data_IF_662956909184
#
_entry.id   IF_662956909184
#
_cell.length_a   1.000
_cell.length_b   1.000
_cell.length_c   1.000
_cell.angle_alpha   90.00
_cell.angle_beta   90.00
_cell.angle_gamma   90.00
#
_symmetry.space_group_name_H-M   'P 1'
#
loop_
_entity.id
_entity.type
_entity.pdbx_description
1 polymer ?
#
# COMPACT_ATOMS: atom_id res chain seq x y z
N UNK A 1 -36.80 29.85 -43.28
CA UNK A 1 -35.85 30.00 -42.47
C UNK A 1 -35.62 28.63 -42.06
N UNK A 2 -34.28 27.75 -42.67
CA UNK A 2 -33.98 26.16 -42.92
C UNK A 2 -32.95 26.73 -41.24
N UNK A 3 -33.77 25.41 -39.96
CA UNK A 3 -33.02 24.97 -39.24
C UNK A 3 -32.12 24.51 -39.77
N UNK A 4 -30.47 24.35 -39.52
CA UNK A 4 -29.45 23.39 -39.45
C UNK A 4 -29.57 22.13 -38.52
N UNK A 5 -30.29 21.28 -39.50
CA UNK A 5 -30.27 20.16 -38.76
C UNK A 5 -28.94 19.18 -38.42
N UNK A 6 -28.10 19.78 -37.31
CA UNK A 6 -27.16 18.96 -36.49
C UNK A 6 -27.21 18.20 -36.76
N UNK A 7 -26.84 17.08 -37.92
CA UNK A 7 -27.12 15.23 -37.69
C UNK A 7 -26.02 14.76 -36.44
N UNK A 8 -26.04 14.57 -35.74
CA UNK A 8 -25.11 13.87 -34.99
C UNK A 8 -24.68 12.54 -35.62
N UNK A 9 -23.58 12.50 -35.49
CA UNK A 9 -23.31 11.30 -35.74
C UNK A 9 -23.48 10.10 -34.99
N UNK A 10 -24.05 8.96 -35.86
CA UNK A 10 -24.64 7.65 -34.95
C UNK A 10 -23.59 6.81 -34.19
N UNK A 11 -22.90 7.33 -33.65
CA UNK A 11 -21.51 6.04 -33.17
C UNK A 11 -22.08 4.76 -32.99
N UNK A 12 -21.82 4.07 -34.54
CA UNK A 12 -22.27 2.74 -34.76
C UNK A 12 -21.07 1.78 -33.78
N UNK A 13 -21.59 1.33 -32.34
CA UNK A 13 -20.94 0.76 -31.67
C UNK A 13 -20.94 -0.54 -32.55
N UNK A 14 -20.22 -0.71 -32.93
CA UNK A 14 -19.62 -1.89 -33.51
C UNK A 14 -19.35 -3.03 -32.10
N UNK A 15 -20.40 -3.72 -31.68
CA UNK A 15 -20.33 -4.78 -30.77
C UNK A 15 -19.55 -5.93 -31.94
N UNK A 16 -18.44 -5.54 -31.12
CA UNK A 16 -17.74 -7.26 -31.53
C UNK A 16 -18.10 -7.82 -31.28
N UNK A 17 -19.12 -8.43 -30.83
CA UNK A 17 -18.61 -10.34 -31.23
C UNK A 17 -17.70 -10.64 -31.11
N UNK A 18 -16.63 -10.63 -30.05
CA UNK A 18 -15.69 -11.67 -29.74
C UNK A 18 -16.17 -12.61 -29.39
N UNK A 19 -16.32 -13.54 -30.79
CA UNK A 19 -16.89 -15.24 -30.80
C UNK A 19 -15.33 -16.30 -29.89
N UNK A 20 -15.90 -16.37 -28.89
CA UNK A 20 -15.41 -17.06 -27.82
C UNK A 20 -15.32 -18.60 -28.47
N UNK A 21 -14.47 -18.94 -29.15
CA UNK A 21 -14.23 -20.10 -29.88
C UNK A 21 -14.20 -21.08 -28.79
N UNK A 22 -15.27 -22.65 -29.07
CA UNK A 22 -15.42 -23.82 -28.04
C UNK A 22 -14.30 -24.19 -27.76
N UNK A 23 -12.95 -23.80 -28.00
CA UNK A 23 -11.79 -24.58 -27.45
C UNK A 23 -11.28 -23.21 -26.33
N UNK A 24 -11.93 -22.64 -25.53
CA UNK A 24 -11.84 -21.99 -24.69
C UNK A 24 -11.21 -23.06 -23.24
N UNK A 25 -10.13 -23.76 -23.32
CA UNK A 25 -9.93 -24.19 -22.24
C UNK A 25 -9.63 -22.98 -20.94
N UNK A 26 -10.60 -22.99 -19.68
CA UNK A 26 -10.59 -21.77 -19.07
C UNK A 26 -8.79 -22.50 -18.54
N UNK A 27 -8.31 -20.95 -18.39
CA UNK A 27 -6.74 -21.18 -17.78
C UNK A 27 -6.71 -21.80 -16.89
N UNK A 28 -6.09 -23.35 -16.82
CA UNK A 28 -6.32 -24.26 -15.94
C UNK A 28 -5.18 -22.93 -14.39
N UNK A 29 -6.29 -22.99 -13.69
CA UNK A 29 -6.12 -22.36 -12.41
C UNK A 29 -4.94 -23.21 -11.52
N UNK A 30 -3.70 -22.45 -11.59
CA UNK A 30 -2.30 -23.12 -11.04
C UNK A 30 -3.22 -23.90 -10.03
N UNK A 31 -3.00 -25.15 -9.14
CA UNK A 31 -3.48 -25.66 -8.46
C UNK A 31 -3.54 -24.58 -7.04
N UNK A 32 -4.32 -24.55 -6.35
CA UNK A 32 -4.32 -23.20 -5.06
C UNK A 32 -3.15 -23.50 -4.08
N UNK A 33 -2.91 -24.96 -4.30
CA UNK A 33 -1.45 -25.31 -3.51
C UNK A 33 0.16 -24.65 -3.83
N UNK A 34 -0.33 -24.03 -4.87
CA UNK A 34 1.12 -22.99 -5.29
C UNK A 34 1.26 -21.69 -4.89
N UNK A 35 -0.05 -21.19 -4.82
CA UNK A 35 0.05 -19.99 -4.34
C UNK A 35 0.14 -20.16 -2.29
N UNK A 36 -0.49 -21.37 -1.82
CA UNK A 36 -0.26 -21.14 -0.58
C UNK A 36 1.14 -21.27 -0.37
N UNK A 37 1.96 -22.00 -1.74
CA UNK A 37 3.42 -22.02 -0.92
C UNK A 37 3.99 -20.68 -0.94
N UNK A 38 3.71 -20.20 -2.30
CA UNK A 38 4.89 -18.64 -2.17
C UNK A 38 4.39 -17.92 -0.84
N UNK A 39 2.58 -17.63 -0.33
CA UNK A 39 2.73 -17.45 0.93
C UNK A 39 3.69 -18.22 2.02
N UNK A 40 3.11 -19.43 1.97
CA UNK A 40 4.07 -20.13 3.10
C UNK A 40 6.04 -20.28 2.68
N UNK A 41 6.38 -19.53 1.69
CA UNK A 41 7.71 -19.86 1.65
C UNK A 41 8.03 -18.45 1.94
N UNK A 42 7.67 -17.43 2.19
CA UNK A 42 7.42 -16.23 2.91
C UNK A 42 7.45 -16.14 4.38
N UNK A 43 6.79 -17.09 5.20
CA UNK A 43 6.35 -16.84 5.96
C UNK A 43 7.20 -18.18 7.29
N UNK A 44 8.21 -18.62 5.83
CA UNK A 44 9.34 -19.82 6.38
C UNK A 44 10.56 -18.96 6.95
N UNK A 45 10.72 -17.64 6.95
CA UNK A 45 11.45 -17.38 8.03
C UNK A 45 11.67 -16.43 9.08
N UNK A 46 10.27 -17.02 9.45
CA UNK A 46 9.81 -16.04 10.96
C UNK A 46 9.95 -16.51 12.38
N UNK A 47 10.32 -18.00 12.41
CA UNK A 47 10.40 -19.14 13.46
C UNK A 47 11.25 -19.10 14.22
N UNK A 48 12.52 -18.46 13.75
CA UNK A 48 13.67 -18.52 14.86
C UNK A 48 14.21 -17.31 15.71
N UNK A 49 13.74 -16.20 15.63
CA UNK A 49 13.71 -14.98 16.22
C UNK A 49 13.01 -14.98 17.50
N UNK A 50 12.41 -15.85 17.85
CA UNK A 50 11.31 -15.65 19.43
C UNK A 50 11.83 -15.86 20.55
N UNK A 51 12.72 -15.80 20.94
CA UNK A 51 14.45 -15.89 22.03
C UNK A 51 14.37 -14.92 22.86
N UNK A 52 14.47 -13.70 22.21
CA UNK A 52 14.84 -12.33 22.41
C UNK A 52 13.93 -11.76 21.73
N UNK A 53 12.65 -10.77 22.91
CA UNK A 53 11.74 -9.78 22.12
C UNK A 53 11.85 -9.11 21.23
N UNK A 54 11.43 -9.68 20.08
CA UNK A 54 11.89 -9.35 18.38
C UNK A 54 11.13 -7.91 18.44
N UNK A 55 12.15 -6.72 18.27
CA UNK A 55 11.48 -5.93 18.15
C UNK A 55 11.82 -6.03 16.02
N UNK A 56 10.71 -6.17 15.73
CA UNK A 56 10.36 -6.27 14.11
C UNK A 56 9.48 -5.09 13.68
N UNK A 57 10.46 -4.21 12.96
CA UNK A 57 9.71 -3.23 12.11
C UNK A 57 9.81 -3.53 10.67
N UNK A 58 8.66 -3.52 10.03
CA UNK A 58 8.52 -3.79 8.48
C UNK A 58 7.58 -2.28 8.04
N UNK A 59 8.53 -2.16 7.01
CA UNK A 59 7.59 -0.87 6.09
C UNK A 59 7.51 -0.60 4.71
N UNK A 60 6.44 -0.79 4.51
CA UNK A 60 5.74 -1.25 3.09
C UNK A 60 5.86 0.51 2.72
N UNK A 61 5.99 0.49 1.15
CA UNK A 61 5.85 2.07 0.42
C UNK A 61 5.64 1.41 -1.02
N UNK A 62 4.43 1.81 -1.60
CA UNK A 62 3.06 1.77 -2.78
C UNK A 62 3.34 2.98 -3.41
N UNK A 63 3.80 3.03 -4.51
CA UNK A 63 3.34 4.68 -5.62
C UNK A 63 3.30 5.65 -4.57
N UNK A 64 4.19 5.92 -4.26
CA UNK A 64 5.21 7.34 -3.44
C UNK A 64 5.91 7.86 -4.02
N UNK A 65 6.20 7.54 -5.51
CA UNK A 65 7.34 8.15 -6.37
C UNK A 65 8.43 8.15 -6.80
N UNK A 66 9.32 9.31 -6.16
CA UNK A 66 10.96 8.56 -5.60
C UNK A 66 11.29 7.98 -5.22
N UNK A 67 12.27 6.95 -5.11
CA UNK A 67 12.89 6.06 -4.70
C UNK A 67 13.91 6.46 -3.49
N UNK A 68 14.46 7.84 -3.53
CA UNK A 68 15.34 8.58 -2.92
C UNK A 68 14.12 9.28 -1.43
N UNK A 69 13.26 9.66 -2.21
CA UNK A 69 11.78 10.27 -0.60
C UNK A 69 11.69 8.50 -0.18
N UNK A 70 11.35 7.76 -0.69
CA UNK A 70 11.09 6.33 -0.23
C UNK A 70 12.13 6.02 0.60
N UNK A 71 13.42 5.80 0.59
CA UNK A 71 14.21 5.53 1.51
C UNK A 71 14.63 6.36 2.56
N UNK A 72 14.74 7.71 2.60
CA UNK A 72 14.68 8.70 3.67
C UNK A 72 13.17 8.29 4.59
N UNK A 73 12.13 8.04 4.31
CA UNK A 73 10.96 8.17 4.90
C UNK A 73 11.26 6.58 5.58
N UNK A 74 11.18 5.90 4.74
CA UNK A 74 11.89 4.35 5.32
C UNK A 74 12.72 4.53 6.61
N UNK A 75 13.80 4.73 6.44
CA UNK A 75 14.89 5.03 7.45
C UNK A 75 14.35 5.96 9.00
N UNK A 76 13.52 7.18 8.46
CA UNK A 76 12.74 7.74 9.73
C UNK A 76 11.80 6.62 10.30
N UNK A 77 10.64 6.08 9.93
CA UNK A 77 9.97 5.41 10.69
C UNK A 77 11.00 4.42 10.95
N UNK A 78 11.66 3.35 10.37
CA UNK A 78 12.59 2.78 11.36
C UNK A 78 13.12 3.27 12.98
N UNK A 79 13.82 4.65 12.29
CA UNK A 79 14.44 5.38 13.48
C UNK A 79 13.41 5.45 15.03
N UNK A 80 12.08 5.87 14.13
CA UNK A 80 11.11 6.13 15.57
C UNK A 80 10.42 4.79 15.94
N UNK A 81 10.39 3.62 15.48
CA UNK A 81 10.02 2.60 15.71
C UNK A 81 10.80 1.87 16.42
N UNK A 82 12.58 2.22 16.17
CA UNK A 82 13.57 1.33 17.03
C UNK A 82 13.34 1.26 18.36
N UNK A 83 12.72 2.30 19.18
CA UNK A 83 12.66 2.32 20.47
C UNK A 83 11.31 1.64 20.85
N UNK A 84 10.77 1.38 20.37
CA UNK A 84 9.50 1.13 20.82
C UNK A 84 9.39 -0.59 20.58
N UNK A 85 8.74 -1.07 21.66
CA UNK A 85 9.07 -2.99 21.74
C UNK A 85 7.65 -3.32 21.17
N UNK A 86 8.00 -4.49 20.38
CA UNK A 86 6.40 -5.42 19.65
C UNK A 86 7.20 -5.44 18.26
N UNK A 87 6.28 -5.88 17.51
CA UNK A 87 6.59 -5.79 16.00
C UNK A 87 5.59 -4.81 15.14
N UNK A 88 6.28 -4.18 14.74
CA UNK A 88 5.51 -2.72 14.25
C UNK A 88 5.43 -2.93 12.66
N UNK A 89 4.40 -2.71 12.05
CA UNK A 89 4.44 -2.76 10.68
C UNK A 89 3.76 -1.53 9.89
N UNK A 90 3.96 -0.88 9.09
CA UNK A 90 3.79 0.57 8.68
C UNK A 90 3.21 0.30 6.87
N UNK A 91 2.54 0.55 6.52
CA UNK A 91 2.19 0.67 4.95
C UNK A 91 2.18 2.36 4.81
N UNK A 92 2.53 2.26 3.69
CA UNK A 92 2.39 3.98 2.88
C UNK A 92 1.56 3.60 1.19
N UNK A 93 0.77 3.70 0.99
CA UNK A 93 -0.05 3.64 -0.15
C UNK A 93 -0.07 5.08 -0.67
N UNK A 94 0.45 5.19 -1.89
CA UNK A 94 0.70 6.65 -2.22
C UNK A 94 -0.76 6.60 -3.77
N UNK A 95 -1.59 7.73 -3.95
CA UNK A 95 -2.75 7.12 -4.91
C UNK A 95 -2.06 8.18 -5.86
N UNK A 96 -1.94 7.76 -6.95
CA UNK A 96 -1.85 8.54 -8.63
C UNK A 96 -2.36 9.37 -9.39
N UNK A 97 -4.22 9.59 -8.63
CA UNK A 97 -4.78 10.09 -8.82
C UNK A 97 -4.63 11.62 -8.30
N UNK A 98 -4.61 11.60 -6.73
CA UNK A 98 -4.04 13.08 -5.94
C UNK A 98 -2.73 12.88 -5.53
N UNK A 99 -2.31 13.72 -4.97
CA UNK A 99 -1.03 14.09 -4.24
C UNK A 99 -1.57 13.49 -2.71
N UNK A 100 -2.03 12.22 -2.36
CA UNK A 100 -2.29 12.03 -1.38
C UNK A 100 -1.32 10.80 -1.39
N UNK A 101 -1.22 10.25 0.23
CA UNK A 101 -1.04 9.31 0.84
C UNK A 101 -1.66 8.82 2.14
N UNK A 102 -1.81 7.36 1.96
CA UNK A 102 -2.39 6.71 3.22
C UNK A 102 -1.27 5.89 3.98
N UNK A 103 -1.33 6.05 5.01
CA UNK A 103 -0.28 5.43 6.04
C UNK A 103 -0.95 4.96 6.99
N UNK A 104 -0.90 3.56 6.75
CA UNK A 104 -0.98 2.80 8.06
C UNK A 104 -0.18 2.57 8.91
N UNK A 105 -1.02 1.93 10.38
CA UNK A 105 0.77 1.46 11.36
C UNK A 105 -0.55 0.78 12.19
N UNK A 106 0.16 -0.36 12.63
CA UNK A 106 -0.18 -1.70 13.45
C UNK A 106 1.34 -1.95 14.21
N UNK A 107 1.07 -2.09 15.45
CA UNK A 107 1.91 -2.48 16.30
C UNK A 107 0.78 -3.41 17.02
N UNK A 108 1.87 -3.84 18.02
CA UNK A 108 1.50 -4.46 19.49
C UNK A 108 0.35 -4.48 20.11
N UNK A 109 -0.53 -5.41 20.93
CA UNK A 109 -1.90 -4.83 21.53
C UNK A 109 -2.87 -4.52 20.51
N UNK A 110 -2.94 -4.49 19.83
CA UNK A 110 -4.28 -4.43 18.71
C UNK A 110 -4.11 -3.17 18.03
N UNK A 111 -2.73 -2.32 17.68
CA UNK A 111 -2.96 -1.16 18.09
C UNK A 111 -2.95 -0.67 16.31
N UNK A 112 -3.73 -0.26 15.92
CA UNK A 112 -4.32 0.00 14.46
C UNK A 112 -4.22 1.91 14.28
N UNK A 113 -3.85 2.58 13.48
CA UNK A 113 -3.90 3.61 13.28
C UNK A 113 -3.72 3.75 11.71
N UNK A 114 -4.55 4.87 11.57
CA UNK A 114 -4.21 5.16 9.95
C UNK A 114 -4.27 6.94 9.84
N UNK A 115 -3.54 7.47 9.07
CA UNK A 115 -3.45 9.02 8.99
C UNK A 115 -3.59 9.43 7.13
N UNK A 116 -4.05 9.84 6.78
CA UNK A 116 -3.45 10.22 4.94
C UNK A 116 -2.84 11.36 5.06
N UNK A 117 -1.45 11.65 4.30
CA UNK A 117 -1.04 12.34 4.65
C UNK A 117 -1.15 13.28 2.52
N UNK A 118 -0.87 14.79 2.95
CA UNK A 118 -1.20 15.66 2.02
C UNK A 118 -0.25 16.16 1.10
N UNK A 119 0.40 16.19 0.23
CA UNK A 119 1.63 16.62 -0.46
C UNK A 119 1.26 17.93 -0.84
N UNK A 120 0.27 18.42 -1.33
CA UNK A 120 -0.41 19.98 -1.15
C UNK A 120 0.03 20.77 -0.13
N UNK A 121 0.05 20.22 1.71
CA UNK A 121 0.41 20.39 2.50
C UNK A 121 1.64 19.99 3.02
N UNK A 122 2.69 19.43 2.44
CA UNK A 122 4.09 19.09 2.69
C UNK A 122 4.30 17.83 3.62
N UNK A 123 3.15 17.55 3.55
CA UNK A 123 3.35 16.24 4.53
C UNK A 123 3.82 15.10 4.44
N UNK A 124 4.01 15.18 3.40
CA UNK A 124 5.27 14.10 2.57
C UNK A 124 6.86 13.76 2.50
N UNK A 125 7.21 14.86 3.30
CA UNK A 125 8.60 15.31 3.84
C UNK A 125 8.75 14.59 4.91
N UNK A 126 10.10 14.00 5.24
CA UNK A 126 10.27 13.11 6.12
C UNK A 126 10.36 13.50 7.40
N UNK A 127 10.74 15.10 7.23
CA UNK A 127 10.46 15.36 8.79
C UNK A 127 9.27 15.56 9.24
N UNK A 128 8.06 16.23 8.59
CA UNK A 128 6.82 16.17 9.29
C UNK A 128 6.32 14.74 9.40
N UNK A 129 6.61 13.69 8.24
CA UNK A 129 5.95 12.43 8.60
C UNK A 129 6.22 11.78 10.06
N UNK A 130 7.93 12.21 10.61
CA UNK A 130 8.56 12.22 11.75
C UNK A 130 7.63 12.23 13.05
N UNK A 131 7.07 13.76 12.82
CA UNK A 131 6.26 14.38 13.49
C UNK A 131 4.61 13.74 13.87
N UNK A 132 3.93 13.38 12.92
CA UNK A 132 2.97 12.54 12.45
C UNK A 132 2.90 11.50 13.52
N UNK A 133 3.89 10.65 12.82
CA UNK A 133 4.26 9.43 13.51
C UNK A 133 4.21 9.18 15.42
N UNK A 134 5.07 10.27 15.72
CA UNK A 134 5.35 10.69 17.11
C UNK A 134 3.90 10.97 17.68
N UNK A 135 2.69 11.70 16.90
CA UNK A 135 1.87 12.25 17.66
C UNK A 135 0.67 10.50 17.54
N UNK A 136 0.94 9.76 16.75
CA UNK A 136 0.20 9.16 16.70
C UNK A 136 0.43 7.40 17.16
N UNK A 137 1.77 7.75 17.41
CA UNK A 137 2.24 6.26 18.41
C UNK A 137 1.74 6.60 19.71
N UNK A 138 1.19 5.72 20.66
CA UNK A 138 1.07 5.59 22.06
C UNK A 138 2.04 6.41 22.95
N UNK A 139 2.02 7.22 23.62
CA UNK A 139 2.63 7.83 24.46
C UNK A 139 3.62 7.19 25.23
N UNK A 140 5.09 7.00 25.47
CA UNK A 140 5.36 6.26 26.65
C UNK A 140 5.32 6.56 27.93
N UNK A 141 4.69 5.94 28.50
CA UNK A 141 3.59 6.29 29.80
C UNK A 141 4.93 6.30 30.55
N UNK A 142 5.34 7.42 31.22
CA UNK A 142 6.61 7.83 32.20
C UNK A 142 6.56 6.84 33.99
#
# INVERSE_FOLDING_TARGET
MGRPQLGFPRLRVSATSIAIGPDHTPPQVAPAGRILAWWYGVCGSWEHSDIFGSMAVSVEMQHTGDSGLQAEVRAIIEHVLADKPGIWRVSILGSQANDRWEMKIVGPHAFERSYTLEGSAGEHRPEVIRVILSKMLPGRKA
#
